data_IF_077560605889
#
_entry.id   IF_077560605889
#
_cell.length_a   1.000
_cell.length_b   1.000
_cell.length_c   1.000
_cell.angle_alpha   90.00
_cell.angle_beta   90.00
_cell.angle_gamma   90.00
#
_symmetry.space_group_name_H-M   'P 1'
#
loop_
_entity.id
_entity.type
_entity.pdbx_description
1 polymer ?
#
# COMPACT_ATOMS: atom_id res chain seq x y z
N UNK A 1 18.59 -13.77 21.19
CA UNK A 1 17.83 -14.32 19.89
C UNK A 1 16.33 -13.78 20.82
N UNK A 2 15.66 -14.59 21.44
CA UNK A 2 14.59 -14.36 22.88
C UNK A 2 14.74 -12.81 23.10
N UNK A 3 15.39 -12.18 23.50
CA UNK A 3 15.64 -11.22 24.34
C UNK A 3 15.29 -9.92 23.08
N UNK A 4 15.39 -10.33 21.64
CA UNK A 4 15.25 -9.36 20.81
C UNK A 4 13.88 -9.61 20.15
N UNK A 5 13.01 -10.79 20.27
CA UNK A 5 12.04 -10.76 20.19
C UNK A 5 10.98 -10.58 21.36
N UNK A 6 11.30 -10.43 22.13
CA UNK A 6 10.75 -9.94 23.78
C UNK A 6 10.04 -8.87 23.48
N UNK A 7 11.29 -8.29 23.28
CA UNK A 7 11.93 -6.45 22.71
C UNK A 7 11.24 -5.77 21.25
N UNK A 8 10.64 -6.74 20.46
CA UNK A 8 9.52 -6.39 19.82
C UNK A 8 10.95 -6.71 18.31
N UNK A 9 12.29 -6.40 18.40
CA UNK A 9 13.46 -5.36 17.82
C UNK A 9 12.86 -6.66 16.37
N UNK A 10 12.79 -7.81 16.62
CA UNK A 10 12.91 -9.52 15.70
C UNK A 10 11.22 -9.77 15.72
N UNK A 11 10.52 -9.17 14.80
CA UNK A 11 8.81 -9.21 14.90
C UNK A 11 9.02 -10.94 14.83
N UNK A 12 9.48 -11.23 13.69
CA UNK A 12 8.67 -13.00 13.56
C UNK A 12 10.21 -13.86 12.77
N UNK A 13 10.29 -14.69 12.73
CA UNK A 13 11.34 -15.60 12.39
C UNK A 13 10.46 -16.75 10.96
N UNK A 14 10.37 -17.02 9.97
CA UNK A 14 9.58 -17.32 8.96
C UNK A 14 10.06 -17.63 7.82
N UNK A 15 9.34 -18.72 6.50
CA UNK A 15 10.35 -19.06 5.10
C UNK A 15 9.10 -17.44 4.73
N UNK A 16 9.93 -17.20 3.90
CA UNK A 16 8.77 -15.90 3.03
C UNK A 16 8.75 -16.94 1.76
N UNK A 17 7.12 -16.89 1.67
CA UNK A 17 6.99 -17.81 -0.20
C UNK A 17 6.88 -16.79 -1.03
N UNK A 18 7.07 -16.93 -2.57
CA UNK A 18 7.35 -16.25 -3.76
C UNK A 18 5.90 -15.99 -3.97
N UNK A 19 5.39 -14.98 -3.86
CA UNK A 19 3.66 -14.67 -3.95
C UNK A 19 3.75 -14.39 -5.78
N UNK A 20 4.86 -14.14 -6.78
CA UNK A 20 4.63 -13.71 -7.56
C UNK A 20 4.03 -15.24 -8.54
N UNK A 21 4.40 -16.36 -7.59
CA UNK A 21 3.79 -17.81 -8.38
C UNK A 21 2.20 -17.90 -8.00
N UNK A 22 1.76 -16.95 -7.63
CA UNK A 22 0.42 -17.08 -7.34
C UNK A 22 -0.59 -16.31 -7.86
N UNK A 23 -0.45 -16.29 -8.91
CA UNK A 23 -1.11 -15.40 -10.76
C UNK A 23 -1.70 -14.09 -10.08
N UNK A 24 -1.09 -13.46 -9.14
CA UNK A 24 -1.41 -11.93 -9.49
C UNK A 24 -0.14 -10.99 -9.94
N UNK A 25 -0.49 -10.82 -11.54
CA UNK A 25 0.68 -9.92 -12.37
C UNK A 25 -0.13 -8.90 -12.21
N UNK A 26 -1.04 -8.35 -12.22
CA UNK A 26 -1.26 -6.82 -11.85
C UNK A 26 -1.19 -6.52 -10.94
N UNK A 27 -0.83 -5.11 -10.57
CA UNK A 27 -0.37 -4.04 -9.61
C UNK A 27 -0.60 -3.00 -9.71
N UNK A 28 -1.62 -1.98 -8.76
CA UNK A 28 -1.22 -0.45 -9.29
C UNK A 28 -2.02 0.07 -7.69
N UNK A 29 -0.71 0.81 -7.03
CA UNK A 29 -0.70 1.87 -6.21
C UNK A 29 -1.60 3.28 -6.62
N UNK A 30 -2.90 2.74 -5.54
CA UNK A 30 -3.97 4.12 -5.98
C UNK A 30 -3.77 4.80 -4.82
N UNK A 31 -4.04 6.09 -5.47
CA UNK A 31 -3.75 7.36 -4.72
C UNK A 31 -4.64 8.02 -4.62
N UNK A 32 -5.09 8.54 -3.37
CA UNK A 32 -6.32 9.52 -3.01
C UNK A 32 -6.14 10.85 -2.34
N UNK A 33 -6.59 11.77 -2.25
CA UNK A 33 -7.07 13.25 -1.79
C UNK A 33 -8.17 13.42 -1.22
N UNK A 34 -8.29 12.16 0.24
CA UNK A 34 -9.12 12.31 1.10
C UNK A 34 -9.29 13.37 2.10
N UNK A 35 -10.13 14.29 2.72
CA UNK A 35 -10.31 15.07 3.78
C UNK A 35 -10.02 14.75 4.12
N UNK A 36 -9.05 15.23 5.47
CA UNK A 36 -7.93 14.85 6.29
C UNK A 36 -8.63 14.37 8.04
N UNK A 37 -10.13 14.99 8.15
CA UNK A 37 -11.12 14.47 9.29
C UNK A 37 -11.64 12.77 8.53
N UNK A 38 -11.56 12.61 7.71
CA UNK A 38 -12.19 11.33 7.56
C UNK A 38 -10.74 10.45 6.99
N UNK A 39 -9.71 10.76 6.83
CA UNK A 39 -8.64 10.19 6.04
C UNK A 39 -8.41 8.73 6.80
N UNK A 40 -8.18 8.99 7.92
CA UNK A 40 -8.02 7.65 8.95
C UNK A 40 -9.36 6.60 8.92
N UNK A 41 -10.22 6.94 9.39
CA UNK A 41 -11.41 6.19 9.43
C UNK A 41 -11.69 5.35 7.59
N UNK A 42 -11.39 6.20 7.03
CA UNK A 42 -11.71 5.82 5.71
C UNK A 42 -10.43 4.85 5.25
N UNK A 43 -9.53 5.30 5.51
CA UNK A 43 -8.09 4.59 5.43
C UNK A 43 -8.08 3.21 6.22
N UNK A 44 -8.90 3.29 7.55
CA UNK A 44 -8.72 1.77 8.30
C UNK A 44 -10.17 0.74 7.06
N UNK A 45 -11.14 1.10 6.71
CA UNK A 45 -11.85 0.56 5.77
C UNK A 45 -11.66 0.15 4.29
N UNK A 46 -10.97 1.31 3.84
CA UNK A 46 -9.80 0.80 2.32
C UNK A 46 -8.51 -0.55 3.21
N UNK A 47 -8.27 -0.19 4.11
CA UNK A 47 -7.61 -0.75 4.36
C UNK A 47 -7.75 -2.65 4.37
N UNK A 48 -9.22 -2.55 4.88
CA UNK A 48 -9.71 -4.02 5.43
C UNK A 48 -10.44 -4.90 4.17
N UNK A 49 -9.91 -3.81 2.87
CA UNK A 49 -10.60 -4.34 1.87
C UNK A 49 -9.61 -5.42 1.31
N UNK A 50 -10.21 -6.74 0.92
CA UNK A 50 -9.18 -8.14 0.73
C UNK A 50 -8.46 -8.25 -0.22
N UNK A 51 -8.19 -7.53 -1.29
CA UNK A 51 -7.77 -6.87 -2.39
C UNK A 51 -6.74 -6.06 -2.46
N UNK A 52 -6.40 -5.60 -0.93
CA UNK A 52 -5.84 -4.32 -0.68
C UNK A 52 -4.44 -4.96 0.13
N UNK A 53 -3.51 -5.00 -0.05
CA UNK A 53 -2.40 -5.52 0.62
C UNK A 53 -1.70 -4.23 1.59
N UNK A 54 -1.84 -3.46 1.27
CA UNK A 54 -1.10 -1.88 2.27
C UNK A 54 -1.99 -0.47 2.03
N UNK A 55 -2.27 -0.07 3.27
CA UNK A 55 -2.80 1.52 2.58
C UNK A 55 -1.98 2.14 3.77
N UNK A 56 -1.91 3.62 3.29
CA UNK A 56 -0.89 4.26 4.01
C UNK A 56 -1.66 5.56 3.79
N UNK A 57 -1.10 6.45 5.17
CA UNK A 57 -1.46 7.63 5.07
C UNK A 57 -0.47 8.24 5.10
N UNK A 58 0.08 9.55 4.09
CA UNK A 58 0.93 9.96 4.10
C UNK A 58 0.85 11.63 3.91
N UNK A 59 1.61 12.52 4.36
CA UNK A 59 1.44 14.12 4.25
C UNK A 59 1.19 14.20 2.47
N UNK A 60 0.68 15.09 2.01
CA UNK A 60 0.61 15.84 1.06
C UNK A 60 1.78 16.18 0.68
N UNK A 61 2.55 16.70 -1.01
CA UNK A 61 2.95 17.70 -1.38
C UNK A 61 2.73 19.16 -1.85
N UNK A 62 1.09 19.65 -1.83
CA UNK A 62 0.34 20.88 -3.06
C UNK A 62 1.97 21.70 -3.27
N UNK A 63 1.56 22.09 -4.67
CA UNK A 63 0.28 22.24 -5.30
C UNK A 63 0.72 20.66 -6.03
N UNK A 64 1.73 20.01 -6.02
CA UNK A 64 2.36 19.28 -7.04
C UNK A 64 1.72 17.61 -7.14
N UNK A 65 1.42 17.57 -5.80
CA UNK A 65 1.10 16.15 -5.34
C UNK A 65 0.19 16.75 -4.44
N UNK A 66 -1.44 15.72 -4.54
CA UNK A 66 -2.19 15.95 -3.69
C UNK A 66 -3.00 14.92 -2.72
N UNK A 67 -2.71 13.93 -3.51
CA UNK A 67 -3.06 12.65 -2.69
C UNK A 67 -2.20 12.51 -0.98
N UNK A 68 -2.99 12.42 -0.27
CA UNK A 68 -2.64 11.84 1.52
C UNK A 68 -3.03 10.42 1.30
N UNK A 69 -3.66 9.62 1.22
CA UNK A 69 -3.94 8.27 1.13
C UNK A 69 -3.52 7.11 -0.01
N UNK A 70 -2.89 6.42 0.38
CA UNK A 70 -2.29 4.89 -0.38
C UNK A 70 -2.90 3.92 -0.08
N UNK A 71 -3.41 2.92 -1.42
CA UNK A 71 -3.40 1.86 -1.39
C UNK A 71 -3.25 0.76 -2.24
N UNK A 72 -2.56 -0.29 -1.75
CA UNK A 72 -2.14 -1.41 -2.90
C UNK A 72 -2.71 -1.95 -3.11
N UNK A 73 -3.12 -2.09 -4.52
CA UNK A 73 -4.61 -2.99 -5.13
C UNK A 73 -3.82 -3.90 -6.21
N UNK A 74 -4.23 -5.49 -6.03
CA UNK A 74 -3.71 -6.67 -6.45
C UNK A 74 -4.96 -7.15 -7.09
N UNK A 75 -4.89 -7.51 -8.59
CA UNK A 75 -5.45 -8.41 -9.13
C UNK A 75 -4.82 -9.38 -10.44
N UNK A 76 -5.35 -9.97 -11.01
CA UNK A 76 -5.03 -11.11 -12.26
C UNK A 76 -4.53 -9.99 -13.40
N UNK A 77 -5.59 -8.57 -13.73
CA UNK A 77 -5.05 -8.11 -14.78
C UNK A 77 -5.61 -6.57 -14.29
N UNK A 78 -5.04 -5.58 -15.86
CA UNK A 78 -5.35 -4.33 -15.04
C UNK A 78 -7.09 -4.02 -14.97
N UNK A 79 -7.95 -4.65 -16.07
CA UNK A 79 -9.40 -4.29 -15.61
C UNK A 79 -10.22 -4.54 -14.68
N UNK A 80 -9.46 -6.10 -13.74
CA UNK A 80 -9.73 -5.85 -12.53
C UNK A 80 -9.39 -5.50 -11.51
N UNK A 81 -8.12 -4.88 -11.32
CA UNK A 81 -7.61 -3.56 -11.12
C UNK A 81 -8.40 -2.81 -11.33
N UNK A 82 -8.56 -1.94 -11.94
CA UNK A 82 -9.95 -0.55 -12.22
C UNK A 82 -11.14 -0.72 -11.44
N UNK A 83 -11.43 -2.11 -11.79
CA UNK A 83 -13.02 -2.29 -10.84
C UNK A 83 -12.83 -2.38 -9.40
N UNK A 84 -11.83 -2.77 -9.17
CA UNK A 84 -11.32 -2.86 -7.58
C UNK A 84 -11.35 -0.88 -6.90
N UNK A 85 -10.47 -0.74 -7.89
CA UNK A 85 -10.27 1.00 -7.45
C UNK A 85 -11.50 1.86 -7.77
N UNK A 86 -12.59 1.55 -8.58
CA UNK A 86 -13.82 1.97 -8.36
C UNK A 86 -14.52 1.54 -7.31
N UNK A 87 -14.44 0.05 -6.67
CA UNK A 87 -15.11 -0.03 -5.47
C UNK A 87 -14.65 0.89 -4.40
N UNK A 88 -13.16 1.49 -4.62
CA UNK A 88 -12.46 2.36 -3.33
C UNK A 88 -13.17 3.79 -3.57
N UNK A 89 -13.28 4.17 -4.45
CA UNK A 89 -13.40 5.40 -5.25
C UNK A 89 -15.15 5.41 -4.24
N UNK A 90 -15.68 4.40 -4.73
CA UNK A 90 -17.20 4.27 -4.31
C UNK A 90 -17.43 4.33 -2.37
N UNK A 91 -16.36 3.85 -2.37
CA UNK A 91 -16.24 3.62 -0.76
C UNK A 91 -16.24 5.05 0.29
N UNK A 92 -15.08 6.15 -0.62
CA UNK A 92 -14.34 7.29 -0.26
C UNK A 92 -15.59 8.53 -0.83
N UNK A 93 -16.43 8.17 -1.30
CA UNK A 93 -17.28 9.20 -1.70
C UNK A 93 -17.18 10.30 -1.93
N UNK A 94 -17.61 11.31 -1.27
CA UNK A 94 -17.68 12.97 -1.29
C UNK A 94 -16.45 13.21 -0.64
N UNK A 95 -15.96 12.37 0.06
CA UNK A 95 -14.93 12.72 1.20
C UNK A 95 -13.35 12.71 0.16
N UNK A 96 -13.38 11.95 -1.03
CA UNK A 96 -12.41 11.91 -2.10
C UNK A 96 -12.11 13.43 -3.08
N UNK A 97 -11.54 14.02 -3.20
CA UNK A 97 -11.41 15.42 -4.19
C UNK A 97 -10.66 15.17 -5.29
N UNK A 98 -9.71 14.04 -5.61
CA UNK A 98 -9.35 13.60 -6.56
C UNK A 98 -8.31 12.12 -6.37
N UNK A 99 -8.23 11.15 -7.19
CA UNK A 99 -7.96 10.34 -7.16
C UNK A 99 -7.05 9.58 -8.51
N UNK A 100 -6.49 8.97 -8.83
CA UNK A 100 -5.21 8.25 -9.76
C UNK A 100 -4.31 6.88 -9.23
N UNK A 101 -4.26 5.94 -10.27
CA UNK A 101 -3.52 4.77 -9.77
C UNK A 101 -2.03 5.01 -10.91
N UNK A 102 -0.93 4.30 -9.68
CA UNK A 102 0.59 4.18 -10.71
C UNK A 102 0.67 2.85 -10.94
N UNK A 103 0.58 2.88 -11.89
CA UNK A 103 0.98 1.58 -12.40
C UNK A 103 2.22 1.14 -12.25
N UNK A 104 2.83 -0.34 -11.46
CA UNK A 104 4.19 -0.58 -11.95
C UNK A 104 4.49 -1.09 -13.44
N UNK A 105 5.29 -0.40 -14.05
CA UNK A 105 5.53 -0.52 -15.61
C UNK A 105 6.93 -1.53 -15.50
N UNK A 106 8.06 -1.40 -14.52
CA UNK A 106 9.25 -2.41 -14.26
C UNK A 106 9.74 -1.94 -13.15
N UNK A 107 10.08 -2.90 -12.48
CA UNK A 107 10.92 -2.52 -11.28
C UNK A 107 12.43 -2.26 -11.38
N UNK A 108 12.82 -1.16 -11.16
CA UNK A 108 13.75 -1.03 -10.94
C UNK A 108 14.63 -1.41 -10.10
N UNK A 109 14.39 -1.41 -8.32
CA UNK A 109 14.47 -2.44 -7.31
C UNK A 109 13.90 -3.21 -6.43
N UNK A 110 14.27 -3.94 -6.19
CA UNK A 110 13.53 -4.36 -5.24
C UNK A 110 14.67 -5.34 -4.58
N UNK A 111 14.73 -5.39 -3.10
CA UNK A 111 15.91 -5.38 -1.67
C UNK A 111 15.15 -5.13 -0.58
N UNK A 112 15.75 -6.61 0.31
CA UNK A 112 15.42 -5.96 1.79
C UNK A 112 16.57 -4.90 2.01
N UNK A 113 15.83 -4.45 3.41
CA UNK A 113 17.14 -4.08 3.69
C UNK A 113 18.24 -4.60 4.98
N UNK A 114 19.05 -4.29 4.63
CA UNK A 114 20.51 -4.90 4.63
C UNK A 114 21.21 -3.86 5.83
N UNK A 115 20.99 -4.33 7.34
CA UNK A 115 21.44 -3.33 8.26
C UNK A 115 22.95 -3.82 8.72
N UNK A 116 23.51 -3.00 8.36
CA UNK A 116 25.67 -2.84 8.29
C UNK A 116 25.69 -2.61 9.85
N UNK A 117 26.39 -3.64 10.19
CA UNK A 117 27.02 -3.69 11.86
C UNK A 117 28.02 -2.33 12.09
N UNK A 118 27.60 -1.69 13.09
CA UNK A 118 28.28 -0.27 13.56
C UNK A 118 29.41 -0.51 13.15
N UNK A 119 30.15 0.15 12.86
CA UNK A 119 31.57 0.87 13.25
C UNK A 119 31.87 0.79 14.75
N UNK A 120 32.72 0.08 15.24
CA UNK A 120 33.06 -0.19 17.02
C UNK A 120 33.66 1.68 16.85
#
# INVERSE_FOLDING_TARGET
>A
LSAMQEAGIIRRIAVAPNHYRLGMVANGMSVWDVADDLAEDLGARVGALPFVSHCYLRPRARPDWPYNLFAMIHGADRAEVELKRTEIAALLGKACAAGDILYSTRILKKTGLRLKKKAG
#
